data_IF_190866540031
#
_entry.id   IF_190866540031
#
_cell.length_a   1.000
_cell.length_b   1.000
_cell.length_c   1.000
_cell.angle_alpha   90.00
_cell.angle_beta   90.00
_cell.angle_gamma   90.00
#
_symmetry.space_group_name_H-M   'P 1'
#
loop_
_entity.id
_entity.type
_entity.pdbx_description
1 polymer ?
#
# COMPACT_ATOMS: atom_id res chain seq x y z
N UNK A 1 -19.28 11.29 42.53
CA UNK A 1 -18.18 10.80 42.24
C UNK A 1 -18.25 9.58 41.82
N UNK A 2 -18.72 8.44 42.05
CA UNK A 2 -18.49 7.19 41.08
C UNK A 2 -18.97 7.44 39.32
N UNK A 3 -19.47 8.20 39.37
CA UNK A 3 -20.06 8.12 37.63
C UNK A 3 -18.57 8.60 37.19
N UNK A 4 -18.01 9.98 37.30
CA UNK A 4 -16.73 10.04 36.87
C UNK A 4 -15.59 9.15 36.35
N UNK A 5 -15.58 8.31 37.40
CA UNK A 5 -14.54 7.44 37.59
C UNK A 5 -14.94 6.02 36.62
N UNK A 6 -16.34 6.01 36.55
CA UNK A 6 -16.52 4.92 35.17
C UNK A 6 -15.93 5.63 34.07
N UNK A 7 -16.59 6.87 33.37
CA UNK A 7 -16.17 7.31 32.30
C UNK A 7 -14.76 7.31 32.17
N UNK A 8 -13.66 8.02 33.15
CA UNK A 8 -12.21 7.65 32.88
C UNK A 8 -12.08 6.27 32.48
N UNK A 9 -12.39 5.10 33.44
CA UNK A 9 -12.00 3.74 32.73
C UNK A 9 -12.79 3.28 31.82
N UNK A 10 -13.65 3.67 31.26
CA UNK A 10 -13.83 3.46 29.73
C UNK A 10 -13.58 4.58 28.59
N UNK A 11 -12.95 5.28 28.83
CA UNK A 11 -12.45 6.13 27.96
C UNK A 11 -10.72 5.45 27.84
N UNK A 12 -9.93 5.43 28.89
CA UNK A 12 -8.80 4.58 28.73
C UNK A 12 -8.55 3.04 28.05
N UNK A 13 -9.84 2.78 28.05
CA UNK A 13 -10.22 1.26 27.32
C UNK A 13 -10.20 1.46 25.86
N UNK A 14 -10.72 2.22 24.99
CA UNK A 14 -10.89 2.77 24.00
C UNK A 14 -9.47 3.02 23.63
N UNK A 15 -8.49 3.50 23.91
CA UNK A 15 -6.65 3.99 23.59
C UNK A 15 -5.93 3.09 23.31
N UNK A 16 -6.35 1.65 23.78
CA UNK A 16 -5.64 0.21 23.34
C UNK A 16 -5.96 -0.47 22.74
N UNK A 17 -6.90 -0.03 21.64
CA UNK A 17 -7.29 -0.66 20.55
C UNK A 17 -5.35 -1.22 19.36
N UNK A 18 -5.52 -2.45 19.60
CA UNK A 18 -3.96 -2.79 19.30
C UNK A 18 -4.31 -1.95 17.58
N UNK A 19 -3.12 -1.32 17.49
CA UNK A 19 -3.00 -0.54 16.31
C UNK A 19 -2.80 -2.18 15.39
N UNK A 20 -3.17 -1.86 13.91
CA UNK A 20 -2.72 -2.86 13.29
C UNK A 20 -1.21 -3.07 13.05
N UNK A 21 -0.47 -3.56 14.01
CA UNK A 21 0.90 -3.53 14.02
C UNK A 21 1.17 -3.77 11.85
N UNK A 22 2.11 -2.80 11.18
CA UNK A 22 2.52 -3.39 10.08
C UNK A 22 2.65 -4.91 9.86
N UNK A 23 2.39 -6.06 10.38
CA UNK A 23 2.92 -6.85 10.51
C UNK A 23 2.32 -7.63 9.16
N UNK A 24 3.65 -7.80 7.95
CA UNK A 24 3.08 -8.28 7.15
C UNK A 24 1.86 -8.03 5.91
N UNK A 25 1.75 -6.67 6.12
CA UNK A 25 1.45 -5.97 4.67
C UNK A 25 1.82 -6.21 3.08
N UNK A 26 3.11 -6.65 3.27
CA UNK A 26 3.52 -6.60 1.88
C UNK A 26 3.22 -7.81 0.92
N UNK A 27 2.71 -8.77 1.23
CA UNK A 27 2.23 -9.61 0.08
C UNK A 27 1.05 -9.09 -0.47
N UNK A 28 0.00 -8.72 0.68
CA UNK A 28 -1.58 -8.27 -0.11
C UNK A 28 -0.86 -6.74 -0.99
N UNK A 29 -0.07 -5.84 -0.37
CA UNK A 29 0.25 -4.63 -0.79
C UNK A 29 0.89 -5.22 -2.33
N UNK A 30 1.51 -6.09 -2.52
CA UNK A 30 2.41 -6.05 -3.79
C UNK A 30 1.35 -6.43 -5.04
N UNK A 31 0.22 -7.69 -4.28
CA UNK A 31 -1.05 -7.83 -4.94
C UNK A 31 -2.19 -7.18 -5.31
N UNK A 32 -1.84 -5.68 -4.57
CA UNK A 32 -3.16 -4.94 -4.56
C UNK A 32 -2.32 -3.73 -5.99
N UNK A 33 -1.14 -3.22 -5.66
CA UNK A 33 -0.42 -2.50 -6.69
C UNK A 33 -0.32 -3.72 -8.14
N UNK A 34 -0.02 -4.71 -8.33
CA UNK A 34 0.02 -6.08 -9.72
C UNK A 34 -1.75 -5.74 -10.27
N UNK A 35 -2.70 -5.97 -9.26
CA UNK A 35 -3.88 -5.70 -10.06
C UNK A 35 -4.46 -4.42 -10.47
N UNK A 36 -4.12 -3.25 -9.63
CA UNK A 36 -4.10 -2.16 -10.39
C UNK A 36 -3.59 -1.65 -11.19
N UNK A 37 -2.42 -2.15 -11.49
CA UNK A 37 -1.42 -2.35 -12.91
C UNK A 37 -1.70 -2.42 -14.00
N UNK A 38 -2.32 -3.94 -13.63
CA UNK A 38 -3.37 -4.91 -14.60
C UNK A 38 -4.52 -4.22 -15.04
N UNK A 39 -4.81 -3.41 -13.94
CA UNK A 39 -6.58 -2.92 -14.77
C UNK A 39 -5.84 -1.46 -15.54
N UNK A 40 -4.83 -1.01 -15.25
CA UNK A 40 -3.98 0.28 -15.85
C UNK A 40 -3.83 0.17 -17.08
N UNK A 41 -3.44 -1.05 -17.48
CA UNK A 41 -2.49 -1.44 -18.73
C UNK A 41 -3.99 -1.81 -19.33
N UNK A 42 -4.80 -2.50 -18.98
CA UNK A 42 -5.74 -3.13 -19.94
C UNK A 42 -6.98 -2.31 -20.12
N UNK A 43 -6.61 -0.34 -19.58
CA UNK A 43 -7.44 0.65 -20.01
C UNK A 43 -6.98 0.91 -21.46
N UNK A 44 -7.01 2.48 -21.50
CA UNK A 44 -6.47 3.01 -22.72
C UNK A 44 -5.03 3.60 -22.42
N UNK A 45 -4.14 2.84 -22.76
CA UNK A 45 -3.02 3.73 -22.54
C UNK A 45 -2.02 4.73 -23.66
N UNK A 46 -2.36 5.70 -23.18
CA UNK A 46 -1.80 6.96 -24.16
C UNK A 46 -0.25 7.61 -23.89
N UNK A 47 0.36 8.46 -24.19
CA UNK A 47 1.49 9.19 -23.97
C UNK A 47 1.86 9.15 -22.87
N UNK A 48 0.35 9.98 -22.37
CA UNK A 48 1.05 10.51 -20.62
C UNK A 48 0.81 9.43 -20.02
N UNK A 49 -0.05 8.59 -20.19
CA UNK A 49 0.03 7.02 -19.05
C UNK A 49 0.95 6.23 -19.17
N UNK A 50 1.20 6.08 -20.55
CA UNK A 50 2.94 5.66 -20.81
C UNK A 50 3.91 5.23 -19.72
N UNK A 51 4.52 6.08 -19.59
CA UNK A 51 5.60 6.43 -18.52
C UNK A 51 5.04 6.40 -17.21
N UNK A 52 4.26 6.41 -17.04
CA UNK A 52 4.04 5.92 -15.55
C UNK A 52 3.77 4.85 -15.33
N UNK A 53 2.96 3.91 -16.32
CA UNK A 53 2.43 2.59 -16.45
C UNK A 53 4.36 1.71 -16.14
N UNK A 54 5.35 2.59 -17.01
CA UNK A 54 6.32 2.17 -17.11
C UNK A 54 7.24 2.06 -15.69
N UNK A 55 7.07 2.63 -14.98
CA UNK A 55 7.54 3.52 -13.66
C UNK A 55 7.33 2.45 -12.71
N UNK A 56 5.55 2.48 -12.40
CA UNK A 56 4.92 1.32 -11.70
C UNK A 56 5.19 -0.22 -11.93
N UNK A 57 5.59 -0.34 -13.48
CA UNK A 57 6.03 -1.66 -13.31
C UNK A 57 7.46 -1.88 -13.09
N UNK A 58 8.39 -0.81 -12.72
CA UNK A 58 9.87 -0.67 -12.21
C UNK A 58 9.85 -0.89 -10.96
N UNK A 59 9.20 -0.35 -10.14
CA UNK A 59 8.54 -0.05 -8.70
C UNK A 59 7.92 -1.28 -8.36
N UNK A 60 7.30 -2.13 -8.95
CA UNK A 60 6.31 -2.93 -8.63
C UNK A 60 7.38 -4.32 -8.80
N UNK A 61 8.06 -4.79 -9.94
CA UNK A 61 9.44 -5.46 -9.73
C UNK A 61 10.63 -5.39 -9.07
N UNK A 62 11.02 -4.13 -8.52
CA UNK A 62 11.65 -4.10 -7.07
C UNK A 62 11.53 -4.41 -6.00
N UNK A 63 10.09 -3.89 -5.87
CA UNK A 63 9.46 -4.19 -4.90
C UNK A 63 9.48 -5.79 -4.10
N UNK A 64 8.99 -6.76 -5.48
CA UNK A 64 8.57 -8.49 -5.72
C UNK A 64 10.33 -8.44 -4.74
N UNK A 65 11.27 -7.94 -5.68
CA UNK A 65 12.87 -8.05 -5.59
C UNK A 65 13.01 -8.01 -3.84
N UNK A 66 12.79 -6.91 -3.26
CA UNK A 66 13.23 -6.45 -2.21
C UNK A 66 12.23 -7.18 -0.94
N UNK A 67 11.27 -7.69 -1.43
CA UNK A 67 10.12 -8.98 -0.81
C UNK A 67 10.85 -9.99 -0.17
N UNK A 68 11.38 -10.88 -1.60
CA UNK A 68 12.21 -12.13 -1.67
C UNK A 68 13.58 -11.87 -0.86
N UNK A 69 14.32 -10.55 -0.65
CA UNK A 69 15.75 -10.63 -0.44
C UNK A 69 15.47 -10.45 1.31
N UNK A 70 14.52 -9.61 1.99
CA UNK A 70 13.61 -9.54 3.00
C UNK A 70 13.99 -10.73 4.11
N UNK A 71 14.70 -10.61 5.14
CA UNK A 71 15.30 -11.91 6.28
C UNK A 71 13.82 -11.53 7.79
N UNK A 72 14.17 -9.65 7.88
CA UNK A 72 13.50 -9.90 9.23
C UNK A 72 12.20 -8.59 8.77
N UNK A 73 11.80 -8.53 9.60
CA UNK A 73 10.44 -7.82 9.30
C UNK A 73 10.59 -6.16 9.00
N UNK A 74 11.59 -5.37 9.93
CA UNK A 74 11.97 -4.51 9.08
C UNK A 74 12.75 -4.38 8.01
N UNK A 75 13.41 -5.01 6.83
CA UNK A 75 13.68 -5.32 5.90
C UNK A 75 12.86 -5.26 4.77
N UNK A 76 11.42 -5.32 4.90
CA UNK A 76 10.21 -5.06 4.41
C UNK A 76 9.73 -3.68 4.05
N UNK A 77 10.60 -2.76 4.94
CA UNK A 77 10.00 -1.66 4.75
C UNK A 77 10.66 -0.83 3.36
N UNK A 78 11.51 -1.70 2.38
CA UNK A 78 11.79 -0.99 1.76
C UNK A 78 10.49 -1.68 0.08
N UNK A 79 10.40 -2.77 0.27
CA UNK A 79 9.54 -3.37 -0.13
C UNK A 79 8.49 -2.85 -0.16
N UNK A 80 7.68 -2.46 0.85
CA UNK A 80 6.09 -1.92 1.04
C UNK A 80 6.01 -0.50 0.39
N UNK A 81 7.37 0.61 0.47
CA UNK A 81 7.48 1.51 0.07
C UNK A 81 7.48 1.80 -1.09
N UNK A 82 7.51 0.68 -2.31
CA UNK A 82 7.94 0.51 -3.52
C UNK A 82 6.67 0.29 -3.89
N UNK A 83 5.88 -0.83 -3.22
CA UNK A 83 4.43 -1.39 -3.79
C UNK A 83 3.63 0.02 -4.02
N UNK A 84 3.64 0.58 -2.32
CA UNK A 84 3.22 2.15 -2.47
C UNK A 84 3.29 3.15 -3.80
N UNK A 85 4.60 3.22 -4.40
CA UNK A 85 4.86 4.24 -5.56
C UNK A 85 4.36 3.65 -6.72
N UNK A 86 4.42 2.27 -7.07
CA UNK A 86 4.03 1.51 -7.84
C UNK A 86 2.35 1.81 -7.86
N UNK A 87 1.33 1.74 -6.66
CA UNK A 87 -0.08 1.62 -6.83
C UNK A 87 -0.22 3.43 -7.23
N UNK A 88 0.16 4.04 -6.17
CA UNK A 88 0.05 5.55 -6.90
C UNK A 88 0.20 6.06 -8.32
N UNK A 89 1.30 5.60 -8.81
CA UNK A 89 1.45 5.77 -10.41
C UNK A 89 0.28 5.28 -11.27
N UNK A 90 0.11 3.66 -10.93
CA UNK A 90 -0.86 3.18 -11.65
C UNK A 90 -2.91 3.75 -10.85
N UNK A 91 -3.00 3.92 -10.11
CA UNK A 91 -4.08 5.19 -9.60
C UNK A 91 -4.14 6.51 -10.32
N UNK A 92 -2.99 7.08 -10.83
CA UNK A 92 -2.76 8.20 -11.66
C UNK A 92 -2.68 7.60 -13.12
N UNK A 93 -2.55 6.65 -13.40
CA UNK A 93 -2.91 6.47 -15.12
C UNK A 93 -4.13 5.73 -15.21
N UNK A 94 -4.81 5.31 -14.07
CA UNK A 94 -6.27 5.01 -14.38
C UNK A 94 -6.97 6.23 -14.31
N UNK A 95 -6.46 7.25 -13.45
CA UNK A 95 -7.28 8.77 -13.35
C UNK A 95 -7.40 9.69 -14.86
N UNK A 96 -6.22 9.00 -15.57
CA UNK A 96 -6.10 9.91 -16.59
C UNK A 96 -6.82 8.94 -17.75
N UNK A 97 -6.80 7.74 -17.47
CA UNK A 97 -7.43 7.46 -18.52
C UNK A 97 -9.10 7.78 -18.52
N UNK A 98 -9.40 8.68 -17.73
CA UNK A 98 -10.98 8.73 -17.72
C UNK A 98 -12.00 7.72 -16.78
N UNK A 99 -13.09 7.83 -16.47
CA UNK A 99 -13.83 7.01 -15.58
C UNK A 99 -14.56 6.17 -16.85
#
# INVERSE_FOLDING_TARGET
MRAVVVAAAVGLALGVAPRPSPAFTCPALLKQAEDLLRRAEAGRVTAETRPLLDEARRYLAEARAHHEQARARRDHAGAVRKAKFALALAEEALTLQGP
#
